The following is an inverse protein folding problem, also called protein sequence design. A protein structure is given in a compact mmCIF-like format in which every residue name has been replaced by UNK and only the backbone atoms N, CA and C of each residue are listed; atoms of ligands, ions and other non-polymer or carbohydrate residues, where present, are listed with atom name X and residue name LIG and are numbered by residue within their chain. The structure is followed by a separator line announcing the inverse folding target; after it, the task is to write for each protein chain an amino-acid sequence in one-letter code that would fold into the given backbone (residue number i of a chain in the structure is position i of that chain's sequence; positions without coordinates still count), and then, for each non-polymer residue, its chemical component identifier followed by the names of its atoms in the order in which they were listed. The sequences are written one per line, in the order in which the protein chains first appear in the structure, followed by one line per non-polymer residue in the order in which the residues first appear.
data_IF_288173251587
#
_entry.id   IF_288173251587
#
_cell.length_a   1.000
_cell.length_b   1.000
_cell.length_c   1.000
_cell.angle_alpha   90.00
_cell.angle_beta   90.00
_cell.angle_gamma   90.00
#
_symmetry.space_group_name_H-M   'P 1'
#
loop_
_entity.id
_entity.type
_entity.pdbx_description
1 polymer ?
#
# COMPACT_ATOMS: atom_id res chain seq x y z
N UNK A 1 40.91 -13.67 9.39
CA UNK A 1 40.10 -13.56 9.02
C UNK A 1 39.71 -11.91 8.35
N UNK A 2 39.26 -12.22 6.93
CA UNK A 2 39.10 -11.05 6.52
C UNK A 2 37.77 -10.30 6.82
N UNK A 3 37.95 -8.76 7.19
CA UNK A 3 36.71 -8.11 7.19
C UNK A 3 36.32 -8.00 6.18
N UNK A 4 34.77 -8.31 5.28
CA UNK A 4 34.29 -7.90 4.67
C UNK A 4 33.68 -6.93 5.13
N UNK A 5 33.86 -5.34 4.53
CA UNK A 5 33.08 -4.18 4.79
C UNK A 5 31.54 -4.60 3.98
N UNK A 6 30.74 -3.96 4.80
CA UNK A 6 29.68 -4.08 3.97
C UNK A 6 29.60 -3.16 2.68
N UNK A 7 29.32 -3.37 1.20
CA UNK A 7 29.58 -2.94 0.18
C UNK A 7 28.61 -1.59 0.33
N UNK A 8 29.29 -0.63 0.02
CA UNK A 8 28.23 0.85 0.25
C UNK A 8 27.49 0.92 -0.86
N UNK A 9 26.07 1.02 -1.04
CA UNK A 9 25.05 1.22 -2.03
C UNK A 9 25.40 2.63 -2.19
N UNK A 10 25.53 3.43 -3.59
CA UNK A 10 25.44 4.63 -3.91
C UNK A 10 23.91 4.85 -4.57
N UNK A 11 22.95 5.43 -3.98
CA UNK A 11 21.82 6.06 -4.89
C UNK A 11 22.05 7.21 -4.54
N UNK A 12 21.04 7.55 -5.92
CA UNK A 12 20.90 9.48 -5.92
C UNK A 12 19.79 9.58 -5.44
N UNK A 13 19.48 10.90 -4.96
CA UNK A 13 18.13 11.59 -5.18
C UNK A 13 16.57 11.09 -5.40
N UNK A 14 17.11 11.13 -6.61
CA UNK A 14 15.98 10.45 -7.68
C UNK A 14 15.54 9.24 -7.55
N UNK A 15 16.72 8.45 -7.29
CA UNK A 15 16.66 6.81 -7.09
C UNK A 15 15.91 6.56 -6.04
N UNK A 16 16.35 6.95 -4.82
CA UNK A 16 15.60 6.64 -3.46
C UNK A 16 14.22 7.18 -3.64
N UNK A 17 13.77 8.67 -4.18
CA UNK A 17 12.54 9.09 -4.03
C UNK A 17 11.80 7.82 -4.61
N UNK A 18 12.23 7.31 -5.50
CA UNK A 18 11.35 6.16 -6.75
C UNK A 18 11.06 4.93 -5.54
N UNK A 19 11.50 4.97 -4.50
CA UNK A 19 11.73 3.47 -3.83
C UNK A 19 10.39 4.04 -2.20
N UNK A 20 10.08 5.13 -3.03
CA UNK A 20 8.82 6.29 -1.41
C UNK A 20 7.52 5.59 -1.96
N UNK A 21 6.96 5.02 -1.35
CA UNK A 21 5.65 5.62 -0.76
C UNK A 21 4.95 6.33 -0.12
N UNK A 22 5.29 7.55 -0.43
CA UNK A 22 4.95 8.83 0.01
C UNK A 22 3.16 8.61 1.29
N UNK A 23 3.07 8.25 2.80
CA UNK A 23 2.00 8.40 3.74
C UNK A 23 1.41 9.42 3.68
N UNK A 24 0.15 9.72 3.43
CA UNK A 24 -0.72 10.46 3.55
C UNK A 24 -2.39 10.05 4.01
N UNK A 25 -1.94 8.93 5.23
CA UNK A 25 -2.75 8.13 6.20
C UNK A 25 -3.45 8.49 7.26
N UNK A 26 -2.39 9.59 8.00
CA UNK A 26 -3.24 9.94 9.42
C UNK A 26 -4.58 10.56 9.37
N UNK A 27 -5.55 9.57 10.60
CA UNK A 27 -6.89 10.60 10.84
C UNK A 27 -7.02 11.46 10.66
N UNK A 28 -6.09 12.56 10.82
CA UNK A 28 -6.13 13.96 11.53
C UNK A 28 -6.16 14.76 10.72
N UNK A 29 -5.37 13.73 9.39
CA UNK A 29 -5.46 14.99 8.46
C UNK A 29 -6.50 15.37 7.54
N UNK A 30 -6.40 16.72 7.62
CA UNK A 30 -7.20 17.72 6.36
C UNK A 30 -6.89 17.47 4.86
N UNK A 31 -7.86 18.30 4.47
CA UNK A 31 -8.01 17.93 2.97
C UNK A 31 -6.52 18.94 2.50
N UNK A 32 -6.09 20.16 3.38
CA UNK A 32 -5.31 21.15 2.92
C UNK A 32 -3.48 20.16 3.27
N UNK A 33 -3.97 19.20 4.61
CA UNK A 33 -2.41 18.55 4.49
C UNK A 33 -2.49 17.39 3.92
N UNK A 34 -3.32 17.20 3.07
CA UNK A 34 -3.30 16.12 2.08
C UNK A 34 -3.15 16.62 0.95
N UNK A 35 -3.51 17.89 0.93
CA UNK A 35 -2.85 18.65 -0.59
C UNK A 35 -1.35 19.13 -0.38
N UNK A 36 -0.83 19.83 0.24
CA UNK A 36 0.26 19.64 0.78
C UNK A 36 1.67 18.47 0.86
N UNK A 37 0.61 17.65 1.56
CA UNK A 37 1.68 15.89 0.75
C UNK A 37 1.89 15.85 -0.43
N UNK A 38 0.81 15.52 -1.33
CA UNK A 38 0.37 15.41 -2.77
C UNK A 38 1.32 16.33 -3.07
N UNK A 39 1.73 17.78 -2.92
CA UNK A 39 2.77 18.45 -3.69
C UNK A 39 3.97 18.42 -3.47
N UNK A 40 4.53 17.84 -2.10
CA UNK A 40 5.69 17.25 -1.85
C UNK A 40 5.80 15.77 -2.46
N UNK A 41 5.14 15.27 -2.42
CA UNK A 41 4.60 13.72 -3.63
C UNK A 41 5.27 14.08 -4.82
N UNK A 42 4.99 15.00 -5.66
CA UNK A 42 4.73 16.07 -6.96
C UNK A 42 6.32 16.72 -7.15
N UNK A 43 6.65 16.92 -6.54
CA UNK A 43 8.48 17.71 -5.73
C UNK A 43 9.44 17.20 -6.39
N UNK A 44 9.49 15.93 -5.77
CA UNK A 44 10.27 14.74 -5.07
C UNK A 44 10.10 13.66 -6.34
N UNK A 45 9.37 13.39 -7.28
CA UNK A 45 8.78 11.97 -8.12
C UNK A 45 9.03 11.07 -7.13
N UNK A 46 8.42 11.46 -6.18
CA UNK A 46 8.14 9.69 -5.36
C UNK A 46 7.30 8.81 -6.43
N UNK A 47 7.41 7.18 -5.62
CA UNK A 47 6.57 6.26 -6.31
C UNK A 47 5.37 6.66 -6.28
N UNK A 48 4.66 6.02 -5.30
CA UNK A 48 3.02 6.79 -5.07
C UNK A 48 3.04 7.95 -3.99
N UNK A 49 2.13 8.01 -4.02
CA UNK A 49 1.29 9.02 -3.04
C UNK A 49 -0.04 7.63 -2.01
N UNK A 50 0.10 7.42 -1.16
CA UNK A 50 -0.43 6.43 -0.31
C UNK A 50 -1.36 7.48 0.39
N UNK A 51 -3.05 6.66 0.04
CA UNK A 51 -4.16 7.80 0.65
C UNK A 51 -5.31 6.81 0.98
N UNK A 52 -5.82 7.80 1.63
CA UNK A 52 -7.48 6.66 2.29
C UNK A 52 -8.12 6.92 0.97
N UNK A 53 -9.05 5.82 0.97
CA UNK A 53 -10.12 5.64 -0.65
C UNK A 53 -10.23 6.84 -0.56
N UNK A 54 -11.55 7.89 -0.05
CA UNK A 54 -12.14 9.29 -0.29
C UNK A 54 -10.86 9.86 -0.88
N UNK A 55 -10.13 10.07 -0.82
CA UNK A 55 -8.99 10.99 -1.19
C UNK A 55 -8.27 10.54 -2.42
N UNK A 56 -8.94 9.49 -3.26
CA UNK A 56 -8.13 9.17 -4.66
C UNK A 56 -8.88 9.90 -5.93
N UNK A 57 -10.50 10.89 -5.89
CA UNK A 57 -10.28 11.46 -7.10
C UNK A 57 -10.05 12.38 -6.58
N UNK A 58 -9.22 13.45 -5.16
CA UNK A 58 -8.50 14.70 -4.70
C UNK A 58 -7.38 14.32 -5.43
N UNK A 59 -6.84 13.40 -5.25
CA UNK A 59 -5.08 13.43 -5.59
C UNK A 59 -4.89 12.75 -6.92
N UNK A 60 -6.28 12.27 -7.55
CA UNK A 60 -6.17 11.90 -9.19
C UNK A 60 -6.22 13.64 -9.77
N UNK A 61 -6.82 14.29 -9.02
CA UNK A 61 -6.75 15.90 -9.94
C UNK A 61 -5.41 16.74 -9.40
N UNK A 62 -5.03 16.37 -7.99
CA UNK A 62 -4.10 17.11 -8.05
C UNK A 62 -2.30 16.25 -8.26
N UNK A 63 -1.86 15.06 -8.82
CA UNK A 63 -1.21 14.48 -8.72
C UNK A 63 -1.57 14.53 -10.58
N UNK A 64 -2.36 15.19 -11.43
CA UNK A 64 -2.27 15.22 -12.90
C UNK A 64 -0.87 16.10 -13.44
N UNK A 65 -0.56 15.10 -14.82
CA UNK A 65 0.45 15.37 -15.12
C UNK A 65 2.02 14.85 -14.69
N UNK A 66 1.91 14.32 -13.65
CA UNK A 66 2.70 13.96 -12.79
C UNK A 66 3.03 12.41 -12.53
N UNK A 67 4.48 12.32 -12.53
CA UNK A 67 5.04 10.42 -12.65
C UNK A 67 4.59 9.69 -11.24
N UNK A 68 3.85 10.55 -9.98
CA UNK A 68 3.25 9.38 -9.40
C UNK A 68 2.03 8.94 -9.19
N UNK A 69 2.53 7.80 -9.09
CA UNK A 69 1.03 7.09 -9.06
C UNK A 69 0.56 7.22 -8.02
N UNK A 70 -1.23 6.65 -7.57
CA UNK A 70 -1.59 6.82 -6.65
C UNK A 70 -1.92 5.36 -5.89
N UNK A 71 -1.43 5.25 -4.75
CA UNK A 71 -1.46 4.10 -3.87
C UNK A 71 -3.14 4.37 -2.85
N UNK A 72 -3.56 3.90 -3.02
CA UNK A 72 -5.06 3.93 -1.48
C UNK A 72 -4.89 2.32 -0.89
N UNK A 73 -5.26 3.03 0.42
CA UNK A 73 -4.93 1.84 1.12
C UNK A 73 -6.61 0.91 1.53
N UNK A 74 -6.71 -0.31 1.20
CA UNK A 74 -7.96 -0.99 1.62
C UNK A 74 -8.29 -2.07 2.88
N UNK A 75 -9.25 -1.87 3.51
CA UNK A 75 -9.32 -3.13 4.74
C UNK A 75 -8.67 -2.33 5.81
N UNK A 76 -8.23 -0.95 5.79
CA UNK A 76 -6.88 -0.23 6.63
C UNK A 76 -7.81 0.02 7.45
N UNK A 77 -7.12 0.37 9.01
CA UNK A 77 -5.84 -0.38 9.28
C UNK A 77 -5.91 -1.73 9.31
N UNK A 78 -6.81 -2.51 9.90
CA UNK A 78 -6.62 -3.30 10.62
C UNK A 78 -6.97 -5.03 10.16
N UNK A 79 -7.03 -4.55 8.76
CA UNK A 79 -7.53 -5.82 7.95
C UNK A 79 -8.96 -6.41 7.86
N UNK A 80 -9.41 -6.05 9.20
CA UNK A 80 -10.78 -6.88 9.63
C UNK A 80 -11.73 -6.92 8.85
N UNK A 81 -12.14 -6.34 8.05
CA UNK A 81 -13.31 -6.50 6.84
C UNK A 81 -13.34 -8.09 6.24
N UNK A 82 -15.08 -8.36 6.11
CA UNK A 82 -15.25 -9.50 5.20
C UNK A 82 -14.32 -9.51 3.96
N UNK A 83 -13.93 -10.84 3.02
CA UNK A 83 -13.38 -10.52 1.86
C UNK A 83 -13.84 -10.07 0.61
N UNK A 84 -15.63 -10.03 0.95
CA UNK A 84 -16.52 -9.48 -0.37
C UNK A 84 -16.35 -7.79 0.05
N UNK A 85 -16.38 -7.67 1.80
CA UNK A 85 -15.63 -6.12 1.59
C UNK A 85 -14.32 -5.30 0.70
N UNK A 86 -13.31 -6.09 1.27
CA UNK A 86 -11.92 -5.50 0.63
C UNK A 86 -12.24 -5.99 -0.73
N UNK A 87 -12.54 -6.82 -1.63
CA UNK A 87 -12.75 -6.89 -2.61
C UNK A 87 -13.74 -5.90 -3.46
N UNK A 88 -15.06 -4.96 -2.91
CA UNK A 88 -15.63 -4.21 -2.97
C UNK A 88 -14.61 -2.68 -3.17
N UNK A 89 -14.10 -2.78 -2.11
CA UNK A 89 -13.20 -1.44 -1.64
C UNK A 89 -11.97 -1.52 -2.45
N UNK A 90 -10.91 -2.78 -3.16
CA UNK A 90 -9.81 -2.44 -3.86
C UNK A 90 -10.37 -2.62 -5.52
N UNK A 91 -11.67 -2.92 -6.12
CA UNK A 91 -12.28 -2.86 -7.15
C UNK A 91 -12.68 -1.00 -7.67
N UNK A 92 -13.40 -0.42 -6.14
CA UNK A 92 -14.07 0.86 -6.71
C UNK A 92 -12.58 1.71 -6.60
N UNK A 93 -11.31 1.19 -5.63
CA UNK A 93 -10.08 2.09 -5.83
C UNK A 93 -9.48 2.40 -6.97
N UNK A 94 -9.47 1.01 -7.61
CA UNK A 94 -9.09 0.84 -8.81
C UNK A 94 -9.79 1.47 -10.12
N UNK A 95 -10.88 1.48 -10.20
CA UNK A 95 -11.60 2.24 -11.09
C UNK A 95 -11.50 3.53 -10.85
N UNK A 96 -11.41 4.30 -9.32
CA UNK A 96 -11.30 5.77 -9.26
C UNK A 96 -9.96 6.07 -9.53
N UNK A 97 -9.09 5.25 -9.93
CA UNK A 97 -7.71 5.54 -10.31
C UNK A 97 -6.16 5.46 -9.60
N UNK A 98 -6.46 4.19 -8.67
CA UNK A 98 -5.65 3.58 -7.66
C UNK A 98 -4.62 2.83 -9.16
N UNK A 99 -3.48 3.13 -8.50
CA UNK A 99 -2.15 1.54 -9.79
C UNK A 99 -1.38 0.71 -9.01
N UNK A 100 -1.71 1.11 -7.35
CA UNK A 100 -1.12 0.52 -6.48
C UNK A 100 -1.92 0.24 -5.64
N UNK A 101 -2.73 -1.02 -4.78
CA UNK A 101 -3.87 -1.20 -3.53
C UNK A 101 -2.93 -2.10 -2.77
N UNK A 102 -3.34 -1.08 -1.51
CA UNK A 102 -2.34 -1.30 -0.23
C UNK A 102 -3.74 -1.94 0.63
N UNK A 103 -3.59 -3.27 0.54
CA UNK A 103 -4.47 -4.14 1.66
C UNK A 103 -3.66 -4.87 2.97
N UNK A 104 -4.83 -4.65 3.94
CA UNK A 104 -4.20 -5.10 5.23
C UNK A 104 -4.51 -6.45 5.22
N UNK A 105 -3.93 -7.66 5.33
CA UNK A 105 -4.16 -9.01 5.73
C UNK A 105 -5.43 -9.14 6.90
N UNK A 106 -5.75 -9.81 6.56
CA UNK A 106 -6.71 -10.48 8.24
C UNK A 106 -5.95 -11.20 9.06
N UNK A 107 -5.40 -9.82 10.38
CA UNK A 107 -4.62 -10.24 11.25
C UNK A 107 -4.50 -11.52 11.89
N UNK A 108 -5.96 -11.09 12.74
CA UNK A 108 -6.86 -12.32 13.37
C UNK A 108 -7.10 -13.97 12.44
N UNK A 109 -6.89 -14.09 11.54
CA UNK A 109 -6.84 -15.18 10.64
C UNK A 109 -5.33 -15.92 10.07
N UNK A 110 -4.22 -14.86 10.14
CA UNK A 110 -2.88 -15.10 10.19
C UNK A 110 -2.67 -15.64 11.53
N UNK A 111 -2.85 -15.07 12.64
CA UNK A 111 -2.46 -15.64 14.16
C UNK A 111 -3.64 -16.92 14.42
N UNK A 112 -4.42 -17.09 13.92
CA UNK A 112 -5.26 -17.89 13.99
C UNK A 112 -4.44 -19.00 13.35
N UNK A 113 -3.88 -18.91 12.32
CA UNK A 113 -2.98 -19.90 11.41
C UNK A 113 -3.97 -20.54 10.36
N UNK A 114 -4.84 -19.33 10.06
CA UNK A 114 -6.08 -20.14 8.99
C UNK A 114 -5.68 -19.58 7.48
N UNK A 115 -4.14 -20.36 6.85
CA UNK A 115 -3.53 -19.82 6.01
C UNK A 115 -4.26 -20.38 4.74
N UNK A 116 -5.02 -21.11 4.15
CA UNK A 116 -6.10 -21.63 3.48
C UNK A 116 -6.95 -19.83 3.03
N UNK A 117 -7.99 -19.83 4.22
CA UNK A 117 -8.32 -18.35 3.97
C UNK A 117 -7.76 -17.17 3.89
N UNK A 118 -6.28 -17.15 4.20
CA UNK A 118 -5.30 -15.76 4.24
C UNK A 118 -5.00 -16.10 2.35
N UNK A 119 -4.91 -17.09 1.92
CA UNK A 119 -4.76 -17.16 0.66
C UNK A 119 -5.50 -16.59 0.03
N UNK A 120 -6.64 -17.14 -0.28
CA UNK A 120 -7.92 -17.21 -0.30
C UNK A 120 -8.53 -15.69 -0.66
N UNK A 121 -8.38 -14.70 0.38
CA UNK A 121 -9.10 -13.45 0.53
C UNK A 121 -7.87 -12.82 -0.72
N UNK A 122 -6.46 -12.72 -0.26
CA UNK A 122 -5.74 -12.27 -1.13
C UNK A 122 -5.95 -12.79 -2.62
N UNK A 123 -6.01 -13.96 -3.26
CA UNK A 123 -6.52 -14.34 -4.61
C UNK A 123 -7.31 -13.65 -5.05
N UNK A 124 -8.52 -13.53 -3.95
CA UNK A 124 -9.96 -12.73 -4.78
C UNK A 124 -9.72 -11.32 -4.75
N UNK A 125 -8.91 -10.52 -3.71
CA UNK A 125 -8.69 -9.37 -4.01
C UNK A 125 -7.59 -9.04 -4.82
N UNK A 126 -6.64 -9.83 -5.44
CA UNK A 126 -5.56 -9.55 -6.70
C UNK A 126 -6.45 -9.66 -7.58
N UNK A 127 -7.93 -10.95 -8.11
CA UNK A 127 -8.26 -11.20 -8.94
C UNK A 127 -8.90 -9.57 -9.34
N UNK A 128 -9.64 -8.80 -8.75
CA UNK A 128 -9.76 -8.01 -8.83
C UNK A 128 -9.31 -6.96 -9.67
N UNK A 129 -8.09 -6.43 -8.84
CA UNK A 129 -7.18 -5.41 -9.01
C UNK A 129 -6.38 -5.66 -10.62
N UNK A 130 -6.37 -7.07 -10.66
CA UNK A 130 -5.17 -6.66 -12.27
C UNK A 130 -6.51 -7.06 -13.36
N UNK A 131 -7.33 -7.41 -13.09
CA UNK A 131 -8.85 -7.18 -13.99
C UNK A 131 -8.55 -5.41 -14.15
N UNK A 132 -8.52 -4.70 -13.48
CA UNK A 132 -8.30 -3.33 -13.68
C UNK A 132 -6.96 -2.94 -14.02
N UNK A 133 -6.33 -3.48 -14.61
CA UNK A 133 -4.59 -3.00 -14.93
C UNK A 133 -4.39 -2.23 -13.32
N UNK A 134 -4.09 -2.29 -12.24
CA UNK A 134 -3.92 -2.27 -11.04
C UNK A 134 -2.56 -3.50 -10.28
N UNK A 135 -1.87 -3.00 -9.45
CA UNK A 135 -1.23 -3.95 -8.74
C UNK A 135 -1.24 -4.08 -7.02
N UNK A 136 -1.85 -5.35 -6.54
CA UNK A 136 -1.85 -5.11 -5.37
C UNK A 136 -0.95 -5.54 -4.11
N UNK A 137 -0.52 -4.90 -3.01
CA UNK A 137 0.30 -4.82 -2.26
C UNK A 137 -0.32 -5.12 -1.15
N UNK A 138 0.50 -6.34 -0.63
CA UNK A 138 -0.02 -7.10 1.11
C UNK A 138 0.39 -6.10 2.31
N UNK A 139 -0.03 -5.65 2.86
CA UNK A 139 0.32 -5.26 4.27
C UNK A 139 0.63 -6.55 5.29
N UNK A 140 1.28 -7.11 5.83
CA UNK A 140 1.61 -8.38 7.08
C UNK A 140 1.13 -7.84 8.05
N UNK A 141 1.66 -6.47 8.66
CA UNK A 141 0.98 -6.06 10.23
C UNK A 141 2.31 -6.52 10.84
N UNK A 142 3.46 -6.37 10.78
CA UNK A 142 4.80 -6.87 11.14
C UNK A 142 4.84 -6.35 12.80
N UNK A 143 4.13 -5.19 12.73
CA UNK A 143 4.15 -4.58 14.23
C UNK A 143 3.26 -5.23 15.21
N UNK A 144 2.37 -6.42 15.00
CA UNK A 144 1.40 -7.15 15.42
C UNK A 144 2.28 -7.90 15.85
N UNK A 145 3.40 -7.70 17.10
CA UNK A 145 4.49 -8.55 17.01
C UNK A 145 3.90 -9.78 18.08
N UNK A 146 4.27 -10.94 16.83
CA UNK A 146 4.60 -12.51 17.23
C UNK A 146 5.89 -13.05 16.99
N UNK A 147 6.45 -13.50 17.92
CA UNK A 147 7.59 -13.58 17.95
C UNK A 147 8.12 -14.52 17.42
N UNK A 148 6.71 -15.50 16.79
CA UNK A 148 7.21 -16.77 16.49
C UNK A 148 6.76 -16.96 14.53
N UNK A 149 5.80 -16.02 13.94
CA UNK A 149 4.96 -15.80 12.81
C UNK A 149 6.48 -15.43 11.71
N UNK A 150 7.36 -15.03 11.96
CA UNK A 150 8.24 -15.08 10.59
C UNK A 150 7.85 -15.86 9.38
N UNK A 151 7.48 -14.86 8.39
CA UNK A 151 6.92 -15.57 7.15
C UNK A 151 8.39 -16.45 6.84
N UNK A 152 8.50 -17.98 6.93
CA UNK A 152 9.15 -19.14 6.80
C UNK A 152 8.36 -19.71 5.54
N UNK A 153 7.13 -19.51 5.19
CA UNK A 153 6.34 -20.00 3.99
C UNK A 153 5.42 -19.34 3.37
N UNK A 154 5.79 -17.97 2.99
CA UNK A 154 4.65 -17.55 1.92
C UNK A 154 5.63 -17.69 1.06
#
# INVERSE_FOLDING_TARGET
MASTRPKTLTVSLPELAKMIDHSLLHPTMTDDDVAAGLAISKKYSVATACVKPYHILFAKKLLEGSSVLICPVIGFPHGNSTTEVKVFEASRAADEGGKEIDMVVNVGRVLSGKWEFVKGEIEKVNAAVVERGAILKVIFENDCKYRNLLIQDL
#
